data_IF_504979871495
#
_entry.id   IF_504979871495
#
_cell.length_a   1.000
_cell.length_b   1.000
_cell.length_c   1.000
_cell.angle_alpha   90.00
_cell.angle_beta   90.00
_cell.angle_gamma   90.00
#
_symmetry.space_group_name_H-M   'P 1'
#
loop_
_entity.id
_entity.type
_entity.pdbx_description
1 polymer ?
#
# COMPACT_ATOMS: atom_id res chain seq x y z
N UNK A 1 17.82 -19.03 -11.86
CA UNK A 1 17.70 -19.50 -10.21
C UNK A 1 16.41 -18.93 -9.72
N UNK A 2 15.32 -19.86 -10.68
CA UNK A 2 13.73 -19.54 -10.23
C UNK A 2 13.70 -18.95 -8.33
N UNK A 3 13.15 -17.57 -7.92
CA UNK A 3 13.12 -17.69 -7.01
C UNK A 3 11.64 -18.50 -6.43
N UNK A 4 11.76 -18.87 -5.80
CA UNK A 4 10.02 -19.64 -4.89
C UNK A 4 10.19 -18.61 -3.76
N UNK A 5 10.30 -17.52 -3.63
CA UNK A 5 9.63 -16.83 -2.80
C UNK A 5 8.28 -16.33 -3.38
N UNK A 6 6.97 -16.85 -2.62
CA UNK A 6 6.05 -16.41 -2.72
C UNK A 6 5.43 -15.07 -2.97
N UNK A 7 6.32 -14.28 -2.83
CA UNK A 7 6.03 -12.37 -2.86
C UNK A 7 7.18 -12.64 -3.90
N UNK A 8 6.73 -11.64 -4.78
CA UNK A 8 7.71 -10.44 -5.73
C UNK A 8 8.90 -9.61 -4.82
N UNK A 9 10.07 -10.18 -5.07
CA UNK A 9 11.02 -9.50 -4.06
C UNK A 9 11.58 -7.79 -4.19
N UNK A 10 10.14 -6.74 -3.47
CA UNK A 10 10.30 -5.60 -3.92
C UNK A 10 11.20 -5.00 -2.51
N UNK A 11 12.89 -5.03 -3.05
CA UNK A 11 13.20 -4.41 -1.72
C UNK A 11 13.57 -2.99 -2.16
N UNK A 12 12.93 -2.31 -2.58
CA UNK A 12 12.89 -0.82 -2.49
C UNK A 12 10.87 0.38 -3.11
N UNK A 13 9.87 -1.26 -3.09
CA UNK A 13 8.82 -0.38 -3.87
C UNK A 13 8.28 -0.11 -2.05
N UNK A 14 7.91 1.19 -2.03
CA UNK A 14 6.89 1.66 -0.90
C UNK A 14 5.48 0.63 -0.71
N UNK A 15 5.06 0.57 0.21
CA UNK A 15 4.04 -0.01 0.62
C UNK A 15 2.88 1.25 1.21
N UNK A 16 1.72 1.53 0.26
CA UNK A 16 0.93 2.91 0.44
C UNK A 16 -0.43 2.05 1.42
N UNK A 17 -0.56 1.95 2.36
CA UNK A 17 -1.50 1.70 3.39
C UNK A 17 -2.74 2.62 3.28
N UNK A 18 -3.86 2.48 2.88
CA UNK A 18 -4.85 3.19 2.89
C UNK A 18 -5.83 3.14 4.53
N UNK A 19 -5.28 4.42 5.48
CA UNK A 19 -5.79 4.41 6.94
C UNK A 19 -7.57 4.64 6.90
N UNK A 20 -8.07 4.71 5.68
CA UNK A 20 -9.64 4.68 5.89
C UNK A 20 -10.22 3.20 5.94
N UNK A 21 -9.79 2.85 5.03
CA UNK A 21 -10.17 1.52 4.39
C UNK A 21 -9.51 0.32 4.33
N UNK A 22 -8.22 0.29 4.30
CA UNK A 22 -7.26 -0.86 4.77
C UNK A 22 -6.45 -1.29 3.27
N UNK A 23 -7.07 -1.22 2.23
CA UNK A 23 -6.15 -1.18 0.81
C UNK A 23 -4.75 -1.05 1.08
N UNK A 24 -4.24 -1.59 0.05
CA UNK A 24 -3.07 -1.66 0.05
C UNK A 24 -2.45 -1.46 -1.44
N UNK A 25 -1.32 -0.60 -1.74
CA UNK A 25 -0.85 -0.24 -3.09
C UNK A 25 0.87 -0.74 -3.14
N UNK A 26 1.00 -1.22 -4.06
CA UNK A 26 2.21 -1.56 -3.93
C UNK A 26 3.42 -0.33 -5.02
N UNK A 27 4.34 -0.22 -4.82
CA UNK A 27 5.37 0.73 -5.72
C UNK A 27 5.24 2.25 -5.65
N UNK A 28 4.49 2.52 -6.75
CA UNK A 28 4.17 4.02 -7.17
C UNK A 28 3.37 4.64 -6.38
N UNK A 29 3.39 6.26 -6.53
CA UNK A 29 2.54 7.27 -5.60
C UNK A 29 1.10 6.35 -6.02
N UNK A 30 0.06 6.68 -4.73
CA UNK A 30 -1.11 6.75 -4.62
C UNK A 30 -1.95 7.70 -5.82
N UNK A 31 -2.69 7.15 -6.36
CA UNK A 31 -3.91 7.66 -7.19
C UNK A 31 -4.35 8.89 -6.47
N UNK A 32 -5.58 9.80 -7.18
CA UNK A 32 -6.05 10.97 -6.22
C UNK A 32 -6.97 10.22 -5.32
N UNK A 33 -7.35 9.30 -5.38
CA UNK A 33 -8.48 8.67 -4.81
C UNK A 33 -8.20 6.76 -4.48
N UNK A 34 -8.39 6.45 -3.68
CA UNK A 34 -8.91 5.06 -3.24
C UNK A 34 -9.63 4.08 -3.75
N UNK A 35 -9.21 3.05 -4.65
CA UNK A 35 -9.78 2.17 -5.82
C UNK A 35 -11.08 1.40 -4.76
N UNK A 36 -10.94 1.42 -3.63
CA UNK A 36 -12.26 0.77 -2.60
C UNK A 36 -13.10 1.75 -2.28
N UNK A 37 -12.35 2.95 -1.55
CA UNK A 37 -13.70 3.48 -0.32
C UNK A 37 -13.48 5.08 -1.06
N UNK A 38 -12.62 5.33 -2.21
CA UNK A 38 -12.76 6.44 -2.87
C UNK A 38 -12.38 7.49 -1.69
N UNK A 39 -11.66 7.47 -0.54
CA UNK A 39 -11.10 8.43 0.54
C UNK A 39 -9.73 8.84 -0.38
N UNK A 40 -9.82 10.25 -0.37
CA UNK A 40 -8.71 11.18 -0.86
C UNK A 40 -7.11 10.91 -1.13
N UNK A 41 -6.31 10.89 -1.51
CA UNK A 41 -5.06 10.33 -1.49
C UNK A 41 -3.82 10.55 -0.08
N UNK A 42 -4.54 11.71 0.68
CA UNK A 42 -4.07 12.37 1.48
C UNK A 42 -4.30 11.19 3.03
N UNK A 43 -5.22 9.95 2.64
CA UNK A 43 -5.41 8.73 3.80
C UNK A 43 -4.48 7.46 3.32
N UNK A 44 -3.37 7.67 2.11
CA UNK A 44 -2.61 6.92 2.37
C UNK A 44 -1.46 6.84 2.97
N UNK A 45 -0.55 6.24 3.54
CA UNK A 45 0.48 6.12 4.30
C UNK A 45 1.96 4.79 3.75
N UNK A 46 2.92 5.33 3.83
CA UNK A 46 4.05 4.40 3.85
C UNK A 46 3.77 3.37 5.10
N UNK A 47 2.98 2.26 5.07
CA UNK A 47 3.04 1.33 5.71
C UNK A 47 4.07 0.62 6.38
N UNK A 48 4.51 -0.04 7.47
CA UNK A 48 5.90 -1.02 7.76
C UNK A 48 5.58 -2.11 7.27
N UNK A 49 6.52 -2.88 6.52
CA UNK A 49 6.90 -3.95 5.82
C UNK A 49 6.13 -4.90 7.16
N UNK A 50 6.91 -4.73 7.95
CA UNK A 50 6.53 -6.04 9.43
C UNK A 50 4.68 -6.42 8.93
N UNK A 51 4.28 -4.82 8.89
CA UNK A 51 2.77 -5.08 9.50
C UNK A 51 2.57 -6.15 8.15
N UNK A 52 2.93 -5.49 7.14
CA UNK A 52 1.96 -6.39 5.63
C UNK A 52 2.44 -7.78 5.79
N UNK A 53 3.67 -8.08 6.16
CA UNK A 53 4.28 -9.62 6.66
C UNK A 53 2.88 -9.91 7.12
N UNK A 54 2.95 -9.76 8.70
CA UNK A 54 1.97 -9.72 9.39
C UNK A 54 0.44 -10.62 8.91
N UNK A 55 -0.20 -9.37 8.02
CA UNK A 55 -1.39 -10.00 7.28
C UNK A 55 -1.39 -10.97 6.24
N UNK A 56 -0.05 -11.18 5.35
CA UNK A 56 0.20 -11.77 4.61
C UNK A 56 0.59 -13.65 5.17
N UNK A 57 1.24 -13.15 5.96
CA UNK A 57 1.35 -14.86 6.90
C UNK A 57 0.05 -15.46 8.00
N UNK A 58 -1.08 -14.38 8.19
CA UNK A 58 -2.34 -14.28 8.68
C UNK A 58 -3.37 -15.02 7.77
N UNK A 59 -3.22 -14.76 6.40
CA UNK A 59 -4.01 -14.45 5.46
C UNK A 59 -2.93 -15.44 4.11
N UNK A 60 -2.39 -16.68 4.32
CA UNK A 60 -1.56 -17.02 2.84
C UNK A 60 -2.33 -17.32 1.47
N UNK A 61 -3.93 -17.61 1.73
CA UNK A 61 -4.48 -18.18 0.60
C UNK A 61 -5.27 -16.91 0.12
N UNK A 62 -5.53 -15.57 0.42
CA UNK A 62 -6.38 -14.95 0.32
C UNK A 62 -5.39 -13.79 -0.45
N UNK A 63 -6.21 -12.94 -1.44
CA UNK A 63 -5.19 -11.79 -2.38
C UNK A 63 -5.51 -10.45 -1.20
N UNK A 64 -4.25 -10.18 -1.41
CA UNK A 64 -4.11 -8.60 -0.46
C UNK A 64 -5.26 -7.84 -0.17
N UNK A 65 -5.66 -7.41 -1.28
CA UNK A 65 -6.91 -6.62 -1.12
C UNK A 65 -8.38 -7.34 -0.52
N UNK A 66 -8.55 -8.66 -0.29
CA UNK A 66 -9.49 -9.52 -0.28
C UNK A 66 -9.75 -8.74 1.38
N UNK A 67 -11.45 -8.73 1.94
CA UNK A 67 -11.68 -7.67 2.43
C UNK A 67 -11.31 -7.75 4.08
N UNK A 68 -11.00 -9.62 4.39
CA UNK A 68 -10.34 -9.60 5.38
C UNK A 68 -8.61 -9.41 6.12
N UNK A 69 -8.24 -8.95 4.89
CA UNK A 69 -6.58 -8.74 4.78
C UNK A 69 -7.13 -7.25 4.70
N UNK A 70 -7.89 -6.28 4.65
CA UNK A 70 -8.39 -4.55 4.79
C UNK A 70 -8.46 -4.57 5.91
N UNK A 71 -8.97 -5.32 6.57
CA UNK A 71 -9.62 -5.27 8.06
C UNK A 71 -8.78 -5.12 8.80
N UNK A 72 -7.87 -6.71 8.85
CA UNK A 72 -6.68 -6.89 9.26
C UNK A 72 -5.49 -6.01 9.66
N UNK A 73 -5.75 -4.99 8.13
CA UNK A 73 -4.49 -3.72 8.18
C UNK A 73 -5.12 -3.11 8.78
N UNK A 74 -6.34 -2.30 9.20
CA UNK A 74 -6.51 -1.43 9.51
C UNK A 74 -6.24 -1.70 11.27
N UNK A 75 -7.10 -2.83 11.45
CA UNK A 75 -6.61 -3.09 13.22
C UNK A 75 -5.13 -3.24 13.38
N UNK A 76 -3.99 -3.95 12.67
CA UNK A 76 -2.72 -3.33 13.24
C UNK A 76 -2.08 -1.93 12.64
N UNK A 77 -2.57 -1.29 11.94
CA UNK A 77 -2.52 0.43 11.78
C UNK A 77 -2.77 0.57 13.28
N UNK A 78 -3.60 0.93 13.55
CA UNK A 78 -4.38 1.40 14.91
C UNK A 78 -3.60 1.29 15.97
N UNK A 79 -2.96 -0.37 15.89
CA UNK A 79 -2.52 -0.81 17.16
C UNK A 79 -1.01 -0.42 17.25
N UNK A 80 -0.44 -0.74 16.22
CA UNK A 80 0.83 0.51 15.79
C UNK A 80 1.21 1.70 15.65
N UNK A 81 -0.28 2.54 15.79
CA UNK A 81 0.09 4.01 15.82
C UNK A 81 0.52 4.52 13.77
N UNK A 82 0.18 3.50 13.24
CA UNK A 82 0.63 3.86 11.71
C UNK A 82 0.64 5.47 11.38
N UNK A 83 -0.67 5.75 11.70
CA UNK A 83 -0.63 6.77 11.16
C UNK A 83 0.44 8.65 11.75
N UNK A 84 1.32 7.77 12.86
CA UNK A 84 1.96 8.95 13.83
C UNK A 84 3.47 8.27 13.17
N UNK A 85 3.73 7.22 12.99
CA UNK A 85 5.01 6.67 12.61
C UNK A 85 5.31 6.74 11.59
N UNK A 86 4.39 6.26 10.02
CA UNK A 86 4.54 6.64 8.87
C UNK A 86 5.81 7.44 8.49
N UNK A 87 6.68 7.20 7.63
CA UNK A 87 7.92 8.20 7.24
C UNK A 87 6.95 9.37 6.53
N UNK A 88 6.42 8.63 5.76
CA UNK A 88 5.26 9.62 4.67
C UNK A 88 4.24 9.54 4.03
N UNK A 89 3.48 10.40 4.03
CA UNK A 89 1.95 9.93 3.80
C UNK A 89 1.91 10.44 2.39
N UNK A 90 0.53 10.54 1.64
CA UNK A 90 -0.06 10.60 0.46
C UNK A 90 -0.43 11.80 0.07
N UNK A 91 0.01 12.79 1.36
CA UNK A 91 0.20 14.70 0.90
C UNK A 91 1.37 14.80 -0.47
N UNK A 92 1.25 15.44 -1.52
CA UNK A 92 1.80 15.96 -2.60
C UNK A 92 3.45 15.81 -1.98
N UNK A 93 3.74 14.86 -2.61
CA UNK A 93 5.30 15.34 -2.56
C UNK A 93 6.13 15.83 -3.03
N UNK A 94 6.43 17.27 -2.73
CA UNK A 94 7.12 18.32 -3.41
C UNK A 94 7.77 18.08 -5.08
N UNK A 95 6.97 18.02 -5.60
CA UNK A 95 7.52 17.49 -7.30
C UNK A 95 8.86 16.62 -7.37
N UNK A 96 8.73 15.43 -7.92
CA UNK A 96 9.35 15.28 -9.44
C UNK A 96 7.87 16.19 -10.40
N UNK A 97 8.32 17.27 -10.81
CA UNK A 97 8.22 17.57 -11.66
C UNK A 97 8.30 16.30 -13.31
N UNK A 98 6.83 16.07 -13.82
CA UNK A 98 6.59 14.78 -14.57
C UNK A 98 5.22 14.73 -14.23
N UNK A 99 4.52 14.45 -15.19
CA UNK A 99 2.73 14.32 -15.15
C UNK A 99 2.60 13.01 -14.61
N UNK A 100 1.62 12.66 -14.17
CA UNK A 100 1.46 11.35 -13.28
C UNK A 100 1.29 10.54 -14.61
N UNK A 101 1.97 10.05 -15.33
CA UNK A 101 1.69 9.02 -16.34
C UNK A 101 1.90 8.13 -15.21
N UNK A 102 0.55 6.65 -15.74
CA UNK A 102 0.36 6.22 -15.13
C UNK A 102 1.18 4.90 -16.10
N UNK A 103 1.75 4.16 -15.94
CA UNK A 103 3.04 3.39 -16.42
C UNK A 103 2.27 2.37 -17.30
N UNK A 104 0.80 2.16 -16.90
CA UNK A 104 -0.23 0.88 -17.20
C UNK A 104 -1.29 1.65 -18.78
N UNK A 105 -0.73 2.55 -19.10
CA UNK A 105 -1.60 3.45 -19.92
C UNK A 105 -0.67 3.33 -21.27
N UNK A 106 0.80 2.90 -20.93
CA UNK A 106 1.09 2.72 -22.23
C UNK A 106 1.05 1.21 -22.77
N UNK A 107 0.04 0.62 -23.44
CA UNK A 107 0.44 -0.48 -24.12
C UNK A 107 0.46 0.16 -25.63
N UNK A 108 1.91 -0.33 -25.95
CA UNK A 108 2.44 -0.49 -27.36
C UNK A 108 1.85 -1.57 -28.04
#
# INVERSE_FOLDING_TARGET
MADNSKYTGYFQALLWGCTSCGNVLEGGQPKMECDFCEAFKSAYIDIPQDLERAVREEFPDLPPKHIKCRERRLELMKAGNAQRTARVAGRVLPTQSGNNIDPTEFDL
#
